data_IF_730460786736
#
_entry.id   IF_730460786736
#
_cell.length_a   1.000
_cell.length_b   1.000
_cell.length_c   1.000
_cell.angle_alpha   90.00
_cell.angle_beta   90.00
_cell.angle_gamma   90.00
#
_symmetry.space_group_name_H-M   'P 1'
#
loop_
_entity.id
_entity.type
_entity.pdbx_description
1 polymer ?
#
# COMPACT_ATOMS: atom_id res chain seq x y z
N UNK A 1 23.39 -45.60 -10.97
CA UNK A 1 21.89 -45.77 -10.32
C UNK A 1 21.42 -44.49 -10.17
N UNK A 2 20.31 -44.06 -11.19
CA UNK A 2 19.62 -42.94 -11.49
C UNK A 2 18.70 -42.70 -10.31
N UNK A 3 18.69 -41.50 -9.66
CA UNK A 3 17.56 -41.32 -8.70
C UNK A 3 16.29 -41.43 -9.08
N UNK A 4 15.48 -41.85 -8.17
CA UNK A 4 14.09 -42.21 -7.91
C UNK A 4 13.57 -40.92 -8.99
N UNK A 5 13.49 -39.93 -8.76
CA UNK A 5 13.00 -38.69 -9.67
C UNK A 5 13.36 -39.24 -11.08
N UNK A 6 14.32 -38.84 -11.43
CA UNK A 6 14.80 -39.11 -12.90
C UNK A 6 13.98 -40.19 -13.20
N UNK A 7 14.08 -41.88 -12.58
CA UNK A 7 12.92 -42.71 -12.76
C UNK A 7 11.74 -42.37 -13.57
N UNK A 8 11.09 -41.50 -12.85
CA UNK A 8 9.37 -40.78 -13.22
C UNK A 8 9.52 -40.28 -13.97
N UNK A 9 10.30 -39.26 -14.15
CA UNK A 9 10.16 -38.06 -15.64
C UNK A 9 11.03 -39.01 -16.74
N UNK A 10 11.65 -39.87 -16.46
CA UNK A 10 11.72 -40.90 -17.90
C UNK A 10 10.26 -42.06 -18.05
N UNK A 11 9.51 -42.42 -17.11
CA UNK A 11 8.39 -43.09 -17.20
C UNK A 11 7.28 -41.97 -17.80
N UNK A 12 7.25 -41.18 -17.67
CA UNK A 12 6.50 -40.21 -18.47
C UNK A 12 6.51 -39.74 -19.73
N UNK A 13 8.27 -39.71 -19.87
CA UNK A 13 8.41 -39.06 -21.71
C UNK A 13 8.44 -40.04 -22.43
N UNK A 14 8.17 -41.68 -22.25
CA UNK A 14 8.06 -42.85 -22.79
C UNK A 14 6.66 -42.53 -23.30
N UNK A 15 5.65 -42.02 -22.89
CA UNK A 15 4.22 -42.06 -22.48
C UNK A 15 3.73 -41.09 -24.14
N UNK A 16 4.67 -40.10 -24.21
CA UNK A 16 4.96 -38.97 -25.53
C UNK A 16 4.51 -39.49 -26.92
N UNK A 17 3.93 -38.51 -27.68
CA UNK A 17 4.06 -38.46 -29.33
C UNK A 17 5.66 -38.10 -29.57
N UNK A 18 5.94 -38.51 -30.60
CA UNK A 18 7.25 -37.72 -31.39
C UNK A 18 6.81 -36.41 -32.30
N UNK A 19 7.19 -35.59 -31.91
CA UNK A 19 6.62 -34.65 -33.45
C UNK A 19 6.71 -35.27 -34.38
N UNK A 20 5.82 -34.76 -35.19
CA UNK A 20 6.03 -34.99 -36.53
C UNK A 20 7.06 -34.24 -37.78
N UNK A 21 8.06 -34.80 -38.08
CA UNK A 21 9.22 -34.17 -38.90
C UNK A 21 8.52 -34.01 -40.17
N UNK A 22 8.06 -34.91 -41.00
CA UNK A 22 7.97 -34.87 -42.23
C UNK A 22 7.16 -34.33 -42.74
N UNK A 23 6.64 -32.82 -42.52
CA UNK A 23 6.39 -32.38 -43.33
C UNK A 23 6.46 -31.18 -43.63
N UNK A 24 8.14 -30.76 -43.12
CA UNK A 24 9.12 -29.45 -42.89
C UNK A 24 10.58 -30.38 -43.09
N UNK A 25 10.83 -31.22 -42.93
CA UNK A 25 12.47 -32.02 -43.52
C UNK A 25 12.27 -33.17 -44.07
N UNK A 26 13.53 -33.18 -44.96
CA UNK A 26 13.41 -34.45 -45.63
C UNK A 26 14.49 -35.16 -45.33
N UNK A 27 14.65 -36.65 -45.25
CA UNK A 27 16.07 -37.75 -44.99
C UNK A 27 16.50 -38.30 -46.30
N UNK A 28 17.78 -37.71 -45.76
CA UNK A 28 18.48 -38.21 -47.46
C UNK A 28 19.79 -38.53 -46.88
N UNK A 29 20.15 -40.01 -47.57
CA UNK A 29 21.15 -40.88 -47.35
C UNK A 29 22.21 -40.20 -48.29
N UNK A 30 23.72 -39.74 -47.15
CA UNK A 30 24.54 -39.49 -48.58
C UNK A 30 25.31 -40.74 -48.78
N UNK A 31 25.31 -40.58 -50.24
CA UNK A 31 26.21 -41.77 -51.10
C UNK A 31 27.82 -41.78 -50.55
N UNK A 32 28.36 -42.83 -50.10
CA UNK A 32 29.50 -43.22 -49.09
C UNK A 32 29.90 -42.90 -47.79
N UNK A 33 28.77 -42.81 -47.29
CA UNK A 33 28.64 -43.01 -45.68
C UNK A 33 27.73 -43.68 -44.98
N UNK A 34 27.71 -44.13 -43.85
CA UNK A 34 26.61 -44.60 -43.11
C UNK A 34 25.65 -43.65 -42.94
N UNK A 35 25.75 -42.10 -42.31
CA UNK A 35 25.49 -41.21 -42.09
C UNK A 35 24.31 -40.57 -42.56
N UNK A 36 22.69 -40.25 -41.88
CA UNK A 36 22.06 -39.35 -42.22
C UNK A 36 21.87 -38.58 -42.46
N UNK A 37 21.11 -37.86 -43.24
CA UNK A 37 21.14 -35.84 -43.33
C UNK A 37 19.53 -36.15 -43.56
N UNK A 38 19.29 -34.92 -42.37
CA UNK A 38 18.24 -34.47 -42.55
C UNK A 38 18.64 -32.78 -43.40
N UNK A 39 17.57 -32.46 -44.19
CA UNK A 39 17.56 -31.41 -44.72
C UNK A 39 15.89 -30.70 -45.18
N UNK A 40 16.18 -29.37 -45.12
CA UNK A 40 14.97 -28.64 -45.34
C UNK A 40 15.80 -27.33 -45.59
N UNK A 41 15.56 -26.18 -47.22
CA UNK A 41 16.17 -25.60 -47.82
C UNK A 41 17.56 -25.55 -48.09
N UNK A 42 18.08 -24.61 -47.37
CA UNK A 42 19.59 -24.50 -47.56
C UNK A 42 20.35 -25.52 -45.98
N UNK A 43 19.58 -25.44 -45.30
CA UNK A 43 19.63 -25.83 -44.02
C UNK A 43 20.21 -27.71 -43.67
N UNK A 44 21.27 -28.53 -43.74
CA UNK A 44 21.75 -29.45 -43.51
C UNK A 44 21.91 -29.68 -42.34
N UNK A 45 21.53 -31.33 -41.47
CA UNK A 45 22.49 -31.40 -40.33
C UNK A 45 22.54 -33.47 -40.48
N UNK A 46 24.01 -33.58 -40.17
CA UNK A 46 24.52 -35.15 -39.87
C UNK A 46 24.14 -35.64 -38.68
N UNK A 47 23.30 -36.83 -38.60
CA UNK A 47 22.69 -37.58 -37.59
C UNK A 47 23.68 -39.07 -37.48
N UNK A 48 24.12 -39.77 -36.63
CA UNK A 48 24.14 -41.30 -36.53
C UNK A 48 23.26 -42.00 -37.71
N UNK A 49 23.71 -43.36 -38.03
CA UNK A 49 22.65 -44.39 -38.28
C UNK A 49 22.04 -44.43 -37.75
N UNK A 50 21.92 -44.57 -36.30
CA UNK A 50 20.94 -45.42 -35.15
C UNK A 50 19.94 -43.77 -35.10
N UNK A 51 20.43 -42.65 -35.47
CA UNK A 51 19.58 -41.40 -34.80
C UNK A 51 18.95 -41.19 -35.99
N UNK A 52 19.28 -41.60 -37.29
CA UNK A 52 18.68 -40.93 -38.28
C UNK A 52 17.52 -42.43 -39.17
N UNK A 53 17.70 -43.21 -38.42
CA UNK A 53 16.34 -44.40 -38.10
C UNK A 53 15.37 -44.23 -37.60
N UNK A 54 16.06 -43.51 -35.88
CA UNK A 54 14.88 -42.92 -34.69
C UNK A 54 14.23 -41.78 -35.68
N UNK A 55 14.58 -40.97 -36.44
CA UNK A 55 14.59 -39.83 -37.38
C UNK A 55 13.23 -40.39 -38.21
N UNK A 56 13.18 -41.32 -38.76
CA UNK A 56 12.21 -42.09 -39.94
C UNK A 56 10.70 -42.15 -39.00
N UNK A 57 10.85 -42.82 -38.15
CA UNK A 57 9.62 -42.94 -37.35
C UNK A 57 9.08 -41.68 -37.04
N UNK A 58 9.66 -39.83 -36.74
CA UNK A 58 9.03 -39.13 -35.98
C UNK A 58 7.79 -38.42 -37.28
N UNK A 59 6.45 -39.21 -37.12
CA UNK A 59 5.93 -38.82 -37.70
C UNK A 59 4.50 -38.53 -37.38
N UNK A 60 4.53 -38.01 -35.98
CA UNK A 60 3.60 -37.52 -35.09
C UNK A 60 2.46 -38.56 -34.78
N UNK A 61 3.25 -40.16 -35.14
CA UNK A 61 1.98 -41.40 -34.98
C UNK A 61 2.50 -42.26 -33.83
N UNK A 62 3.88 -42.07 -33.47
CA UNK A 62 4.66 -42.97 -32.78
C UNK A 62 4.77 -42.13 -31.09
N UNK A 63 4.93 -43.13 -30.43
CA UNK A 63 5.76 -42.64 -28.82
C UNK A 63 7.58 -43.01 -28.89
N UNK A 64 7.36 -42.52 -27.81
CA UNK A 64 9.35 -41.91 -27.43
C UNK A 64 8.91 -43.39 -26.97
N UNK A 65 8.48 -44.25 -26.59
CA UNK A 65 8.58 -45.81 -25.95
C UNK A 65 8.97 -46.72 -27.29
N UNK A 66 7.76 -46.40 -28.44
CA UNK A 66 7.69 -47.28 -29.30
C UNK A 66 8.77 -46.87 -30.74
N UNK A 67 9.67 -45.59 -30.63
CA UNK A 67 10.39 -45.58 -31.62
C UNK A 67 11.52 -45.93 -30.25
N UNK A 68 11.84 -46.06 -29.25
CA UNK A 68 13.00 -46.55 -28.85
C UNK A 68 13.14 -47.92 -28.80
N UNK A 69 11.76 -48.89 -28.43
CA UNK A 69 12.20 -50.05 -28.83
C UNK A 69 12.19 -50.64 -30.07
N UNK A 70 11.98 -49.53 -31.25
CA UNK A 70 12.16 -50.45 -32.71
C UNK A 70 13.39 -49.73 -33.07
N UNK A 71 14.12 -48.87 -32.35
CA UNK A 71 15.92 -48.47 -32.60
C UNK A 71 16.14 -49.64 -32.12
N UNK A 72 16.00 -49.93 -30.71
CA UNK A 72 16.45 -50.68 -29.87
C UNK A 72 16.86 -52.50 -30.38
N UNK A 73 15.79 -52.76 -31.13
CA UNK A 73 15.53 -53.83 -31.69
C UNK A 73 16.46 -53.84 -33.36
N UNK A 74 16.54 -52.35 -33.90
CA UNK A 74 17.63 -52.74 -35.22
C UNK A 74 18.94 -52.49 -34.96
N UNK A 75 19.06 -52.29 -33.42
CA UNK A 75 20.54 -51.60 -33.34
C UNK A 75 20.30 -52.61 -32.04
N UNK A 76 21.14 -53.34 -31.51
CA UNK A 76 21.55 -54.17 -30.25
C UNK A 76 22.74 -53.10 -29.61
N UNK A 77 22.55 -52.51 -28.63
CA UNK A 77 23.33 -51.65 -27.70
C UNK A 77 23.61 -50.37 -27.40
N UNK A 78 22.04 -49.69 -27.90
CA UNK A 78 21.57 -48.25 -27.69
C UNK A 78 21.03 -48.49 -26.28
N UNK A 79 21.10 -47.18 -25.72
CA UNK A 79 20.98 -47.18 -24.25
C UNK A 79 19.75 -46.29 -24.07
N UNK A 80 18.81 -46.64 -22.93
CA UNK A 80 17.10 -46.54 -22.70
C UNK A 80 16.23 -45.36 -22.96
N UNK A 81 18.02 -44.07 -23.00
CA UNK A 81 17.08 -42.77 -22.80
C UNK A 81 17.40 -42.22 -24.49
N UNK A 82 17.65 -43.15 -25.22
CA UNK A 82 18.51 -42.18 -26.88
C UNK A 82 17.72 -41.47 -27.55
N UNK A 83 16.34 -42.10 -27.69
CA UNK A 83 15.18 -41.38 -28.57
C UNK A 83 14.85 -39.85 -27.44
N UNK A 84 15.09 -40.07 -26.21
CA UNK A 84 14.84 -38.71 -25.68
C UNK A 84 15.83 -37.46 -25.93
N UNK A 85 17.50 -38.10 -25.62
CA UNK A 85 18.95 -37.48 -26.25
C UNK A 85 18.86 -36.82 -27.12
N UNK A 86 17.95 -37.22 -28.37
CA UNK A 86 17.97 -37.43 -29.40
C UNK A 86 16.76 -35.85 -29.65
N UNK A 87 15.74 -36.23 -28.77
CA UNK A 87 14.55 -34.92 -29.11
C UNK A 87 15.25 -33.24 -28.73
N UNK A 88 16.36 -33.63 -27.38
CA UNK A 88 16.58 -32.62 -27.40
C UNK A 88 18.16 -32.11 -27.61
N UNK A 89 18.55 -33.19 -28.59
CA UNK A 89 19.57 -32.86 -29.79
C UNK A 89 19.07 -31.76 -30.79
N UNK A 90 17.81 -32.32 -31.19
CA UNK A 90 16.99 -31.36 -32.53
C UNK A 90 16.16 -29.76 -31.87
N UNK A 91 16.21 -29.82 -30.78
CA UNK A 91 15.66 -28.60 -29.72
C UNK A 91 17.18 -27.74 -30.17
N UNK A 92 18.12 -28.08 -29.50
CA UNK A 92 19.60 -27.27 -29.21
C UNK A 92 19.71 -27.12 -31.14
N UNK A 93 19.25 -27.91 -31.93
CA UNK A 93 20.13 -27.19 -33.14
C UNK A 93 18.92 -26.64 -33.88
N UNK A 94 17.95 -25.91 -33.48
CA UNK A 94 16.86 -25.61 -33.53
C UNK A 94 15.55 -25.80 -34.74
N UNK A 95 15.54 -27.31 -35.03
CA UNK A 95 14.99 -27.99 -35.82
C UNK A 95 14.05 -28.52 -35.73
N UNK A 96 13.25 -28.01 -34.43
CA UNK A 96 11.84 -27.71 -33.66
C UNK A 96 11.73 -26.57 -32.96
N UNK A 97 11.02 -25.55 -33.37
CA UNK A 97 10.86 -24.65 -32.47
C UNK A 97 9.20 -24.94 -31.52
N UNK A 98 9.90 -24.78 -30.68
CA UNK A 98 8.71 -25.37 -30.01
C UNK A 98 7.83 -24.01 -28.79
N UNK A 99 6.58 -23.86 -29.79
CA UNK A 99 5.82 -23.31 -29.12
C UNK A 99 5.40 -23.85 -28.36
N UNK A 100 5.14 -22.96 -26.81
CA UNK A 100 4.62 -23.41 -25.92
C UNK A 100 5.72 -23.05 -23.94
N UNK A 101 5.48 -22.57 -23.59
CA UNK A 101 5.98 -22.40 -22.39
C UNK A 101 5.99 -24.04 -21.52
N UNK A 102 4.96 -24.38 -21.85
CA UNK A 102 4.65 -25.81 -21.07
C UNK A 102 6.04 -27.08 -20.85
N UNK A 103 6.85 -27.00 -21.91
CA UNK A 103 7.43 -27.88 -22.44
C UNK A 103 8.90 -27.52 -21.01
N UNK A 104 9.27 -26.52 -21.07
CA UNK A 104 10.32 -25.90 -20.05
C UNK A 104 10.03 -26.13 -18.80
N UNK A 105 8.76 -25.78 -18.58
CA UNK A 105 8.11 -26.07 -16.69
C UNK A 105 8.49 -27.73 -16.54
N UNK A 106 8.32 -28.76 -17.20
CA UNK A 106 8.21 -29.84 -17.24
C UNK A 106 9.89 -30.54 -17.00
N UNK A 107 10.90 -29.54 -17.75
CA UNK A 107 12.05 -30.30 -17.75
C UNK A 107 13.27 -29.34 -16.79
N UNK A 108 12.67 -28.41 -15.87
CA UNK A 108 13.26 -27.56 -14.65
C UNK A 108 12.67 -28.76 -13.60
N UNK A 109 13.93 -28.70 -12.73
CA UNK A 109 14.03 -29.55 -11.71
C UNK A 109 12.59 -28.76 -10.66
N UNK A 110 11.75 -29.41 -9.69
CA UNK A 110 10.57 -28.67 -9.60
C UNK A 110 10.93 -27.38 -8.76
N UNK A 111 10.05 -26.76 -9.62
CA UNK A 111 10.39 -24.90 -9.26
C UNK A 111 9.92 -24.95 -7.68
N UNK A 112 10.95 -24.98 -7.05
CA UNK A 112 10.77 -24.85 -5.56
C UNK A 112 9.86 -23.72 -4.88
N UNK A 113 9.33 -24.89 -4.14
CA UNK A 113 7.40 -24.12 -3.79
C UNK A 113 7.62 -22.78 -3.61
N UNK A 114 6.79 -21.87 -3.52
CA UNK A 114 7.23 -20.66 -3.51
C UNK A 114 7.15 -20.54 -1.52
N UNK A 115 8.53 -19.60 -1.73
CA UNK A 115 9.17 -19.37 -0.57
C UNK A 115 9.09 -17.48 -0.08
N UNK A 116 7.59 -17.58 0.91
CA UNK A 116 6.87 -16.49 1.53
C UNK A 116 8.28 -15.61 2.66
N UNK A 117 8.37 -14.31 2.49
CA UNK A 117 9.38 -13.97 3.52
C UNK A 117 9.57 -14.27 5.12
N UNK A 118 10.33 -14.63 6.05
CA UNK A 118 10.08 -15.24 6.95
C UNK A 118 9.40 -14.10 7.91
N UNK A 119 9.06 -12.70 7.95
CA UNK A 119 8.76 -11.49 8.26
C UNK A 119 7.35 -12.11 8.03
N UNK A 120 6.74 -12.43 7.36
CA UNK A 120 5.59 -12.27 6.74
C UNK A 120 4.47 -12.99 7.93
N UNK A 121 3.60 -12.21 8.20
CA UNK A 121 2.44 -12.95 9.40
C UNK A 121 1.18 -13.03 8.94
N UNK A 122 0.49 -13.99 9.04
CA UNK A 122 -0.97 -14.44 8.99
C UNK A 122 -1.53 -13.66 9.80
N UNK A 123 -2.80 -12.82 9.86
CA UNK A 123 -3.75 -12.45 10.71
C UNK A 123 -5.40 -12.77 10.06
N UNK A 124 -6.12 -13.56 10.48
CA UNK A 124 -7.42 -13.77 10.45
C UNK A 124 -8.14 -12.39 11.48
N UNK A 125 -8.87 -12.13 10.15
CA UNK A 125 -9.75 -10.76 10.03
C UNK A 125 -10.83 -11.37 10.61
N UNK A 126 -11.92 -10.24 11.72
CA UNK A 126 -13.06 -10.83 12.40
C UNK A 126 -14.48 -10.68 11.35
N UNK A 127 -14.07 -10.11 10.24
CA UNK A 127 -15.14 -9.73 9.11
C UNK A 127 -15.18 -11.36 8.63
N UNK A 128 -14.32 -12.26 8.72
CA UNK A 128 -14.33 -13.40 7.42
C UNK A 128 -13.16 -13.22 6.73
N UNK A 129 -11.84 -12.96 6.61
CA UNK A 129 -11.22 -12.67 5.39
C UNK A 129 -9.33 -12.62 6.18
N UNK A 130 -8.34 -13.71 5.44
CA UNK A 130 -7.10 -13.52 5.89
C UNK A 130 -6.00 -12.54 5.48
N UNK A 131 -5.77 -11.88 6.10
CA UNK A 131 -4.61 -10.72 5.83
C UNK A 131 -3.30 -10.63 6.30
N UNK A 132 -2.49 -11.27 4.89
CA UNK A 132 -1.09 -10.99 4.90
C UNK A 132 -0.47 -9.65 5.12
N UNK A 133 -0.12 -9.97 6.65
CA UNK A 133 1.26 -8.33 6.76
C UNK A 133 2.35 -8.59 6.40
N UNK A 134 3.26 -8.00 5.77
CA UNK A 134 4.63 -7.82 5.69
C UNK A 134 5.20 -6.33 6.40
N UNK A 135 5.42 -6.81 7.33
CA UNK A 135 5.78 -5.60 8.75
C UNK A 135 7.45 -5.22 8.28
N UNK A 136 7.98 -5.70 7.21
CA UNK A 136 9.45 -5.12 6.95
C UNK A 136 9.08 -4.04 5.70
N UNK A 137 8.04 -4.42 4.56
CA UNK A 137 7.66 -3.32 3.55
C UNK A 137 6.42 -2.51 3.75
N UNK A 138 5.68 -2.85 4.99
CA UNK A 138 4.80 -2.18 5.61
C UNK A 138 3.77 -2.57 4.60
N UNK A 139 3.18 -3.61 3.99
CA UNK A 139 2.41 -4.15 2.80
C UNK A 139 1.47 -4.88 3.43
N UNK A 140 0.31 -4.96 2.80
CA UNK A 140 -1.02 -5.99 3.64
C UNK A 140 -1.59 -6.26 2.27
N UNK A 141 -1.74 -7.46 2.61
CA UNK A 141 -3.01 -8.08 1.20
C UNK A 141 -3.86 -8.89 1.74
N UNK A 142 -5.26 -8.45 1.28
CA UNK A 142 -6.79 -8.94 1.90
C UNK A 142 -6.78 -10.20 0.95
N UNK A 143 -6.70 -11.14 1.67
CA UNK A 143 -6.98 -12.58 0.58
C UNK A 143 -8.25 -13.51 1.28
N UNK A 144 -9.00 -13.93 1.01
CA UNK A 144 -10.22 -14.79 0.91
C UNK A 144 -9.78 -15.99 1.26
N UNK A 145 -10.63 -16.78 1.77
CA UNK A 145 -10.35 -18.15 2.75
C UNK A 145 -9.68 -19.66 1.40
N UNK A 146 -10.19 -19.41 0.43
CA UNK A 146 -9.78 -19.95 -1.17
C UNK A 146 -8.43 -19.28 -1.37
N UNK A 147 -8.12 -18.21 -1.15
CA UNK A 147 -6.74 -17.73 -1.39
C UNK A 147 -5.64 -18.13 -0.85
N UNK A 148 -6.37 -18.08 0.90
CA UNK A 148 -5.05 -18.56 1.75
C UNK A 148 -5.06 -19.93 1.63
N UNK A 149 -6.10 -20.66 1.16
CA UNK A 149 -5.58 -22.41 0.97
C UNK A 149 -4.82 -22.22 -0.31
N UNK A 150 -4.88 -21.98 -1.34
CA UNK A 150 -3.92 -21.72 -2.73
C UNK A 150 -2.86 -21.36 -2.05
N UNK A 151 -2.29 -20.21 -1.50
CA UNK A 151 -0.95 -19.61 -1.05
C UNK A 151 -0.69 -20.61 0.10
N UNK A 152 -1.00 -21.09 0.79
CA UNK A 152 -0.63 -22.33 2.03
C UNK A 152 -0.05 -23.58 1.27
N UNK A 153 -0.92 -24.38 -0.29
CA UNK A 153 -0.60 -25.38 -0.93
C UNK A 153 1.04 -24.98 -1.67
N UNK A 154 1.14 -23.93 -2.28
CA UNK A 154 2.28 -22.84 -3.23
C UNK A 154 3.31 -23.17 -2.22
N UNK A 155 3.13 -22.88 -0.51
CA UNK A 155 4.59 -23.22 -0.09
C UNK A 155 5.11 -24.34 -0.11
N UNK A 156 4.03 -25.17 -0.29
CA UNK A 156 4.60 -26.85 0.17
C UNK A 156 4.73 -27.56 -0.78
N UNK A 157 3.79 -27.13 -2.28
CA UNK A 157 3.76 -28.03 -3.58
C UNK A 157 4.12 -26.84 -4.60
N UNK A 158 4.75 -27.78 -5.67
CA UNK A 158 5.22 -26.88 -7.11
C UNK A 158 3.83 -26.71 -7.41
N UNK A 159 3.79 -25.37 -8.20
CA UNK A 159 2.39 -25.19 -8.98
C UNK A 159 1.56 -26.14 -9.45
N UNK A 160 2.33 -26.93 -10.81
CA UNK A 160 1.88 -28.00 -11.12
C UNK A 160 1.13 -29.16 -10.31
N UNK A 161 1.12 -29.16 -9.19
CA UNK A 161 0.10 -29.99 -8.09
C UNK A 161 -0.59 -28.90 -7.69
N UNK A 162 -0.55 -27.81 -7.05
CA UNK A 162 -1.75 -27.33 -6.28
C UNK A 162 -2.71 -27.02 -7.32
N UNK A 163 -2.21 -26.57 -9.36
CA UNK A 163 -3.60 -26.63 -10.06
C UNK A 163 -4.31 -28.46 -10.05
N UNK A 164 -3.68 -29.31 -9.54
CA UNK A 164 -4.44 -30.57 -9.86
C UNK A 164 -5.38 -30.82 -8.90
N UNK A 165 -4.93 -30.71 -7.63
CA UNK A 165 -5.07 -30.73 -5.83
C UNK A 165 -6.39 -29.90 -6.03
N UNK A 166 -6.48 -28.50 -5.93
CA UNK A 166 -7.45 -27.56 -5.79
C UNK A 166 -8.60 -27.43 -7.09
N UNK A 167 -7.84 -27.75 -8.08
CA UNK A 167 -9.22 -27.53 -9.33
C UNK A 167 -8.52 -26.12 -9.61
N UNK A 168 -7.63 -25.56 -9.31
CA UNK A 168 -7.79 -23.95 -10.00
C UNK A 168 -7.20 -23.76 -11.16
N UNK A 169 -7.60 -23.01 -11.71
CA UNK A 169 -7.36 -22.22 -13.41
C UNK A 169 -5.67 -21.77 -13.07
N UNK A 170 -4.97 -21.90 -13.80
CA UNK A 170 -3.52 -21.72 -13.82
C UNK A 170 -3.18 -20.17 -13.64
N UNK A 171 -4.55 -19.38 -14.47
CA UNK A 171 -5.00 -18.15 -14.77
C UNK A 171 -4.51 -17.50 -13.29
N UNK A 172 -5.45 -17.88 -12.36
CA UNK A 172 -5.70 -17.61 -11.06
C UNK A 172 -4.20 -17.97 -9.93
N UNK A 173 -3.56 -18.73 -10.60
CA UNK A 173 -2.65 -18.61 -9.50
C UNK A 173 -1.18 -18.05 -10.28
N UNK A 174 -1.24 -17.35 -11.29
CA UNK A 174 -0.28 -16.24 -12.01
C UNK A 174 -0.26 -14.91 -11.55
N UNK A 175 -2.34 -14.73 -11.30
CA UNK A 175 -2.36 -13.50 -10.61
C UNK A 175 -2.35 -13.63 -9.36
N UNK A 176 -2.23 -14.72 -7.81
CA UNK A 176 -1.94 -14.20 -6.76
C UNK A 176 -0.29 -14.19 -6.95
N UNK A 177 0.30 -14.97 -7.93
CA UNK A 177 1.89 -14.64 -7.29
C UNK A 177 2.23 -13.31 -7.92
N UNK A 178 1.79 -12.88 -9.23
CA UNK A 178 1.67 -11.23 -9.67
C UNK A 178 1.89 -10.35 -8.03
N UNK A 179 -0.04 -11.01 -7.72
CA UNK A 179 0.02 -9.80 -6.50
C UNK A 179 0.85 -10.30 -5.15
N UNK A 180 1.33 -11.08 -4.86
CA UNK A 180 2.41 -11.49 -4.16
C UNK A 180 3.41 -11.16 -3.93
N UNK A 181 4.25 -11.13 -5.32
CA UNK A 181 5.49 -10.45 -5.88
C UNK A 181 5.54 -8.45 -5.74
N UNK A 182 4.09 -8.08 -6.44
CA UNK A 182 4.10 -6.99 -6.06
C UNK A 182 3.79 -5.92 -4.75
N UNK A 183 3.29 -6.55 -3.68
CA UNK A 183 3.41 -6.49 -1.94
C UNK A 183 4.52 -7.20 -1.52
N UNK A 184 5.54 -7.42 -1.97
CA UNK A 184 6.94 -8.18 -1.43
C UNK A 184 6.72 -8.77 -0.83
N UNK A 185 5.71 -9.84 -0.77
CA UNK A 185 5.52 -11.17 0.45
C UNK A 185 6.57 -12.08 -0.03
N UNK A 186 6.53 -11.76 -1.15
CA UNK A 186 7.67 -13.36 -1.62
C UNK A 186 9.56 -13.22 -1.78
N UNK A 187 10.25 -14.16 -1.16
CA UNK A 187 11.29 -14.07 -1.03
C UNK A 187 12.06 -13.10 -2.12
N UNK A 188 12.92 -12.37 -2.00
CA UNK A 188 13.88 -12.11 -3.14
C UNK A 188 13.06 -10.61 -3.71
N UNK A 189 11.71 -10.79 -3.69
CA UNK A 189 10.88 -9.32 -4.15
C UNK A 189 10.92 -7.71 -3.20
N UNK A 190 11.22 -6.72 -3.76
CA UNK A 190 10.82 -5.75 -3.48
C UNK A 190 9.68 -5.07 -3.83
N UNK A 191 8.34 -4.13 -3.33
CA UNK A 191 7.47 -3.27 -3.97
C UNK A 191 8.07 -2.34 -4.48
N UNK A 192 6.87 -2.59 -5.83
CA UNK A 192 7.33 -1.56 -6.97
C UNK A 192 7.64 -0.05 -6.64
N UNK A 193 8.97 0.36 -7.01
CA UNK A 193 8.73 1.99 -6.62
C UNK A 193 7.53 2.65 -7.74
N UNK A 194 6.82 3.72 -6.61
CA UNK A 194 5.98 4.39 -7.47
C UNK A 194 6.42 4.94 -8.48
N UNK A 195 5.75 5.35 -9.56
CA UNK A 195 6.12 6.13 -10.84
C UNK A 195 6.51 7.37 -10.31
N UNK A 196 7.51 8.05 -10.98
CA UNK A 196 8.23 9.36 -10.92
C UNK A 196 6.93 10.34 -11.25
N UNK A 197 6.63 10.70 -10.49
CA UNK A 197 4.96 11.93 -11.18
C UNK A 197 5.70 13.31 -11.26
N UNK A 198 5.08 13.75 -12.86
CA UNK A 198 6.01 14.99 -12.70
C UNK A 198 5.83 16.07 -12.06
N UNK A 199 6.44 17.18 -11.62
CA UNK A 199 6.66 18.25 -10.86
C UNK A 199 5.19 19.00 -11.29
N UNK A 200 4.26 19.13 -9.98
CA UNK A 200 3.76 19.84 -10.09
C UNK A 200 3.67 21.24 -8.80
N UNK A 201 3.23 22.65 -9.27
CA UNK A 201 3.65 23.42 -8.17
C UNK A 201 2.86 23.56 -7.30
N UNK A 202 1.59 22.63 -7.54
CA UNK A 202 1.04 22.01 -6.07
C UNK A 202 1.65 21.28 -5.20
N UNK A 203 2.68 20.65 -5.55
CA UNK A 203 3.63 19.44 -4.53
C UNK A 203 4.43 20.45 -3.44
N UNK A 204 4.44 21.38 -3.96
CA UNK A 204 5.83 22.31 -2.92
C UNK A 204 4.51 22.90 -1.56
N UNK A 205 3.38 23.11 -2.02
CA UNK A 205 2.53 23.16 -1.42
C UNK A 205 2.06 21.96 -0.37
N UNK A 206 2.30 20.88 -0.24
CA UNK A 206 2.17 19.46 -0.09
C UNK A 206 3.19 18.71 0.02
N UNK A 207 4.21 18.34 0.61
CA UNK A 207 4.98 17.24 0.91
C UNK A 207 5.20 16.90 2.30
N UNK A 208 5.96 15.57 2.05
CA UNK A 208 6.42 14.61 3.65
C UNK A 208 7.79 14.39 3.51
N UNK A 209 8.32 14.93 4.65
CA UNK A 209 9.65 14.76 4.97
C UNK A 209 9.54 13.63 6.22
N UNK A 210 10.32 12.70 6.07
CA UNK A 210 10.36 11.39 6.86
C UNK A 210 11.78 11.74 7.64
N UNK A 211 11.32 11.79 9.21
CA UNK A 211 12.53 12.48 9.86
C UNK A 211 13.47 11.13 10.59
N UNK A 212 12.35 10.13 11.51
CA UNK A 212 12.78 8.90 11.49
C UNK A 212 12.09 7.83 11.99
N UNK A 213 12.56 6.85 12.24
CA UNK A 213 11.48 5.37 12.75
C UNK A 213 11.26 5.23 13.91
N UNK A 214 10.60 5.45 14.22
CA UNK A 214 9.77 5.34 16.20
C UNK A 214 9.85 4.14 16.43
N UNK A 215 9.59 3.16 15.81
CA UNK A 215 8.84 1.85 16.24
C UNK A 215 9.80 1.22 17.52
N UNK A 216 11.36 1.36 17.67
CA UNK A 216 12.03 0.45 18.56
C UNK A 216 11.45 1.03 20.15
N UNK A 217 11.25 2.49 19.40
CA UNK A 217 11.28 3.31 20.93
C UNK A 217 9.67 3.19 21.66
N UNK A 218 9.20 3.63 20.40
CA UNK A 218 7.49 2.91 21.32
C UNK A 218 7.68 1.55 21.88
N UNK A 219 8.07 0.69 20.93
CA UNK A 219 7.98 -0.21 21.72
C UNK A 219 8.26 -1.01 23.45
N UNK A 220 9.75 0.04 23.26
CA UNK A 220 9.95 0.10 24.94
C UNK A 220 9.22 0.60 25.75
N UNK A 221 8.60 1.86 25.39
CA UNK A 221 7.60 3.13 26.69
C UNK A 221 6.16 2.08 26.28
N UNK A 222 5.78 1.71 25.47
CA UNK A 222 4.22 0.99 25.44
C UNK A 222 4.05 -0.29 26.49
N UNK A 223 5.06 -0.94 27.20
CA UNK A 223 5.18 -1.46 28.36
C UNK A 223 4.95 -1.09 29.29
N UNK A 224 5.65 0.20 29.26
CA UNK A 224 5.34 1.29 30.80
C UNK A 224 3.99 1.86 30.52
N UNK A 225 3.44 2.09 29.38
CA UNK A 225 2.57 2.65 29.40
C UNK A 225 0.60 1.97 29.23
N UNK A 226 0.92 0.79 29.14
CA UNK A 226 -0.24 -0.19 29.24
C UNK A 226 -1.20 0.09 29.91
N UNK A 227 -1.05 0.79 31.13
CA UNK A 227 -2.23 1.00 32.18
C UNK A 227 -3.02 1.87 31.53
N UNK A 228 -2.67 2.99 30.75
CA UNK A 228 -3.88 3.56 30.56
C UNK A 228 -4.59 3.40 29.51
N UNK A 229 -4.92 2.20 29.45
CA UNK A 229 -5.74 1.68 27.82
C UNK A 229 -6.64 0.95 29.44
N UNK A 230 -6.72 1.17 30.41
CA UNK A 230 -7.01 0.07 31.58
C UNK A 230 -8.87 0.49 31.86
N UNK A 231 -10.02 -0.14 32.17
CA UNK A 231 -11.13 0.61 31.91
C UNK A 231 -11.46 1.58 32.77
N UNK A 232 -10.69 1.38 34.38
CA UNK A 232 -10.84 2.43 35.56
C UNK A 232 -10.29 3.89 34.62
N UNK A 233 -9.31 3.75 34.28
CA UNK A 233 -8.53 4.66 33.05
C UNK A 233 -9.37 5.73 32.39
N UNK A 234 -10.25 4.83 32.03
CA UNK A 234 -11.32 5.18 30.44
C UNK A 234 -12.12 6.31 31.56
N UNK A 235 -12.80 5.01 32.52
CA UNK A 235 -14.02 5.91 33.49
C UNK A 235 -13.77 7.03 34.14
N UNK A 236 -12.38 6.99 34.43
CA UNK A 236 -11.91 8.30 35.30
C UNK A 236 -11.60 9.55 33.91
N UNK A 237 -11.05 9.35 32.93
CA UNK A 237 -11.02 10.19 31.67
C UNK A 237 -12.37 10.65 30.64
N UNK A 238 -13.16 9.38 31.14
CA UNK A 238 -14.78 10.00 30.39
C UNK A 238 -15.16 10.95 31.85
N UNK A 239 -15.22 10.55 32.93
CA UNK A 239 -15.73 11.52 34.17
C UNK A 239 -15.05 13.02 33.99
N UNK A 240 -13.81 13.49 34.09
CA UNK A 240 -12.71 14.59 34.25
C UNK A 240 -13.13 15.04 32.93
N UNK A 241 -13.41 14.47 31.38
CA UNK A 241 -13.69 15.48 30.24
C UNK A 241 -15.13 15.70 30.73
N UNK A 242 -16.08 15.03 31.30
CA UNK A 242 -17.31 15.59 31.28
C UNK A 242 -17.64 16.37 31.83
N UNK A 243 -16.98 16.91 33.33
CA UNK A 243 -17.16 17.89 34.08
C UNK A 243 -16.51 18.81 33.88
N UNK A 244 -15.58 18.99 32.80
CA UNK A 244 -14.45 19.66 32.95
C UNK A 244 -15.26 20.52 30.83
N UNK A 245 -15.82 19.84 30.49
CA UNK A 245 -17.22 20.27 29.34
C UNK A 245 -17.97 20.84 30.15
N UNK A 246 -18.80 20.39 31.21
CA UNK A 246 -19.53 20.73 32.19
C UNK A 246 -19.49 22.72 32.51
N UNK A 247 -18.42 22.43 33.25
CA UNK A 247 -17.73 23.95 33.73
C UNK A 247 -17.24 24.72 32.78
N UNK A 248 -16.86 24.18 31.99
CA UNK A 248 -16.07 24.84 30.38
C UNK A 248 -17.31 25.94 29.86
N UNK A 249 -18.72 25.02 29.70
CA UNK A 249 -19.73 25.33 29.09
C UNK A 249 -20.38 26.36 30.18
N UNK A 250 -20.36 26.36 31.12
CA UNK A 250 -21.17 27.27 32.06
C UNK A 250 -20.51 28.89 32.00
N UNK A 251 -19.15 28.24 32.01
CA UNK A 251 -17.98 29.59 31.64
C UNK A 251 -17.66 30.12 30.79
N UNK A 252 -18.46 29.97 29.58
CA UNK A 252 -18.11 30.60 28.30
C UNK A 252 -18.63 31.54 27.67
N UNK A 253 -18.80 32.46 29.09
CA UNK A 253 -18.90 34.16 28.73
C UNK A 253 -17.22 34.72 29.03
N UNK A 254 -17.01 34.39 29.95
CA UNK A 254 -14.99 34.23 30.90
C UNK A 254 -14.59 33.90 29.48
N UNK A 255 -14.40 32.71 29.21
CA UNK A 255 -13.35 32.22 27.71
C UNK A 255 -13.41 33.35 26.99
N UNK A 256 -14.45 33.43 26.53
CA UNK A 256 -14.59 34.28 25.11
C UNK A 256 -14.12 35.55 25.59
N UNK A 257 -14.32 36.04 26.39
CA UNK A 257 -13.74 37.59 27.63
C UNK A 257 -12.11 38.04 27.51
N UNK A 258 -12.18 36.79 28.11
CA UNK A 258 -10.38 36.65 28.58
C UNK A 258 -9.80 36.38 27.12
N UNK A 259 -10.04 35.75 25.80
CA UNK A 259 -9.61 35.59 24.62
C UNK A 259 -9.50 37.04 23.79
N UNK A 260 -10.72 37.49 24.35
CA UNK A 260 -11.00 39.38 23.56
C UNK A 260 -9.93 40.09 24.20
N UNK A 261 -9.71 40.20 25.98
CA UNK A 261 -8.74 40.80 26.49
C UNK A 261 -7.43 40.67 25.79
N UNK A 262 -6.93 39.53 26.02
CA UNK A 262 -5.72 39.02 25.44
C UNK A 262 -5.05 39.19 23.72
N UNK A 263 -6.05 39.51 23.21
CA UNK A 263 -6.17 39.66 21.70
C UNK A 263 -5.93 41.39 21.20
N UNK A 264 -7.27 41.88 22.69
CA UNK A 264 -6.71 43.15 22.05
C UNK A 264 -5.28 43.66 23.02
N UNK A 265 -5.16 43.33 24.05
CA UNK A 265 -3.37 44.23 24.76
C UNK A 265 -2.28 43.21 23.90
N UNK A 266 -2.19 42.42 23.42
CA UNK A 266 -1.10 41.44 23.29
C UNK A 266 -1.21 41.52 21.89
N UNK A 267 -2.14 41.30 21.03
CA UNK A 267 -2.56 41.17 19.04
C UNK A 267 -1.68 40.33 18.81
N UNK A 268 -0.58 40.28 18.14
CA UNK A 268 0.33 39.68 16.94
C UNK A 268 1.19 38.75 17.49
N UNK A 269 1.55 39.58 18.92
CA UNK A 269 2.64 38.78 19.63
C UNK A 269 2.10 37.56 20.66
N UNK A 270 0.97 36.90 20.44
CA UNK A 270 0.73 36.41 20.89
C UNK A 270 0.43 34.65 19.74
N UNK A 271 0.91 35.02 18.07
CA UNK A 271 0.32 34.63 16.90
C UNK A 271 1.46 33.38 17.32
N UNK A 272 3.05 33.55 17.11
CA UNK A 272 4.44 32.85 17.26
C UNK A 272 3.68 31.38 18.55
N UNK A 273 3.64 31.78 19.91
CA UNK A 273 2.80 31.51 20.82
C UNK A 273 1.87 30.41 20.53
N UNK A 274 0.91 30.80 20.13
CA UNK A 274 0.02 30.12 19.73
C UNK A 274 0.31 28.73 18.61
N UNK A 275 1.20 29.31 17.75
CA UNK A 275 1.61 28.43 16.48
C UNK A 275 2.56 27.39 17.24
N UNK A 276 3.21 27.60 18.16
CA UNK A 276 4.06 26.76 19.02
C UNK A 276 3.68 25.62 19.56
N UNK A 277 2.43 26.03 20.36
CA UNK A 277 1.70 25.46 21.07
C UNK A 277 0.11 24.64 20.28
N UNK A 278 0.07 25.16 19.26
CA UNK A 278 -0.55 24.28 17.86
C UNK A 278 0.18 23.05 17.58
N UNK A 279 1.62 22.97 17.08
CA UNK A 279 2.77 22.58 16.95
C UNK A 279 2.93 21.05 18.35
N UNK A 280 2.90 21.62 19.42
CA UNK A 280 3.18 20.56 20.33
C UNK A 280 1.83 19.57 20.42
N UNK A 281 0.34 20.36 20.58
CA UNK A 281 -0.75 19.52 20.65
C UNK A 281 -0.82 18.68 19.37
N UNK A 282 -0.52 19.12 18.24
CA UNK A 282 -0.59 18.18 17.07
C UNK A 282 0.43 16.73 17.00
N UNK A 283 1.65 17.49 17.83
CA UNK A 283 2.52 16.58 18.16
C UNK A 283 2.39 15.39 19.04
N UNK A 284 1.43 15.56 19.59
CA UNK A 284 0.77 14.61 21.22
C UNK A 284 -0.20 14.40 20.38
N UNK A 285 -0.57 14.68 19.91
CA UNK A 285 -2.09 14.12 19.33
C UNK A 285 -1.39 12.87 17.85
N UNK A 286 -0.59 12.47 17.42
CA UNK A 286 0.10 12.40 16.20
C UNK A 286 0.97 10.93 17.32
N UNK A 287 1.50 11.01 18.21
CA UNK A 287 1.73 10.13 19.26
C UNK A 287 0.75 9.51 20.06
N UNK A 288 -0.43 9.77 20.49
CA UNK A 288 -1.56 9.14 20.93
C UNK A 288 -1.83 8.36 19.95
N UNK A 289 -2.35 8.50 18.12
CA UNK A 289 -2.61 7.34 17.41
C UNK A 289 -1.40 6.03 17.55
N UNK A 290 0.22 6.38 17.47
CA UNK A 290 1.14 5.98 17.64
C UNK A 290 1.48 4.90 18.98
N UNK A 291 1.06 5.56 19.87
CA UNK A 291 1.10 4.70 21.03
C UNK A 291 -0.16 3.58 21.24
N UNK A 292 -1.25 4.06 20.82
CA UNK A 292 -2.35 2.89 20.61
C UNK A 292 -2.27 2.39 19.55
N UNK A 293 -1.61 2.30 18.22
CA UNK A 293 -1.63 1.63 17.66
C UNK A 293 -0.29 0.33 18.51
N UNK A 294 0.37 0.69 18.74
CA UNK A 294 1.77 0.10 19.41
C UNK A 294 1.07 -0.84 20.72
N UNK A 295 0.07 -0.05 21.89
CA UNK A 295 -0.58 -1.05 22.52
C UNK A 295 -1.54 -2.07 21.94
N UNK A 296 -2.04 -2.09 20.81
CA UNK A 296 -2.94 -3.65 20.14
C UNK A 296 -1.40 -4.27 18.77
N UNK A 297 -0.26 -3.99 18.98
CA UNK A 297 0.69 -4.86 18.61
C UNK A 297 1.44 -4.34 17.06
N UNK A 298 0.42 -3.67 16.68
CA UNK A 298 0.56 -2.73 15.50
C UNK A 298 2.08 -2.20 15.26
N UNK A 299 2.89 -1.66 14.36
CA UNK A 299 4.14 -1.00 13.68
C UNK A 299 3.17 -0.10 13.37
N UNK A 300 5.04 1.40 13.74
CA UNK A 300 4.97 2.58 13.36
C UNK A 300 5.93 2.85 12.76
N UNK A 301 5.92 2.80 11.05
CA UNK A 301 7.52 2.48 10.62
C UNK A 301 8.05 3.73 10.20
N UNK A 302 7.49 5.22 10.39
CA UNK A 302 8.36 6.17 10.35
C UNK A 302 7.29 7.39 10.71
N UNK A 303 8.31 8.33 11.20
CA UNK A 303 6.93 9.97 11.83
C UNK A 303 7.71 10.99 11.46
N UNK A 304 7.49 12.02 11.21
CA UNK A 304 8.12 13.03 10.53
C UNK A 304 6.97 14.64 10.36
N UNK A 305 7.41 15.28 9.54
CA UNK A 305 6.64 16.22 9.29
C UNK A 305 5.75 16.20 7.85
N UNK A 306 4.60 16.71 8.15
CA UNK A 306 3.97 17.18 6.29
C UNK A 306 3.76 18.47 6.35
N UNK A 307 3.83 19.22 5.46
CA UNK A 307 4.11 20.58 4.78
C UNK A 307 2.46 20.19 4.04
N UNK A 308 1.57 21.11 4.67
CA UNK A 308 0.46 21.55 4.29
C UNK A 308 0.27 23.47 4.07
N UNK A 309 0.07 23.37 2.85
CA UNK A 309 0.19 25.04 2.66
C UNK A 309 1.12 25.76 3.27
N UNK A 310 2.78 24.97 3.24
CA UNK A 310 4.16 25.62 4.06
C UNK A 310 3.39 25.55 5.40
N UNK A 311 3.13 24.89 6.11
CA UNK A 311 2.88 25.20 7.53
C UNK A 311 3.13 23.60 7.33
N UNK A 312 4.34 23.42 8.47
CA UNK A 312 4.36 21.82 9.24
C UNK A 312 3.83 21.55 10.48
N UNK A 313 3.01 20.41 10.44
CA UNK A 313 2.50 19.70 11.02
C UNK A 313 3.37 18.12 10.87
N UNK A 314 3.22 17.80 12.83
CA UNK A 314 3.27 16.34 12.77
C UNK A 314 2.99 14.99 11.77
N UNK A 315 3.42 14.21 11.87
CA UNK A 315 2.08 13.12 10.94
C UNK A 315 2.95 11.52 11.59
N UNK A 316 2.09 10.60 11.53
CA UNK A 316 2.63 9.44 12.03
C UNK A 316 2.05 8.61 10.67
N UNK A 317 2.73 7.46 10.63
CA UNK A 317 2.48 6.49 9.95
C UNK A 317 1.69 5.06 10.51
N UNK A 318 -0.12 5.36 10.65
CA UNK A 318 -0.78 4.65 11.42
C UNK A 318 -1.24 3.51 10.13
N UNK A 319 -0.85 3.32 8.96
CA UNK A 319 -1.36 2.26 8.02
C UNK A 319 -1.92 1.14 8.28
N UNK A 320 -0.86 0.61 9.15
CA UNK A 320 -0.98 -1.14 10.05
C UNK A 320 -1.90 -0.95 10.66
N UNK A 321 -3.01 0.37 11.06
CA UNK A 321 -4.08 0.07 11.95
C UNK A 321 -5.18 -0.45 10.61
N UNK A 322 -5.08 -0.74 9.65
CA UNK A 322 -6.24 -1.76 8.97
C UNK A 322 -5.80 -3.04 8.94
N UNK A 323 -4.70 -3.76 9.56
CA UNK A 323 -4.54 -4.96 9.91
C UNK A 323 -5.68 -5.40 11.16
N UNK A 324 -6.03 -4.51 12.02
CA UNK A 324 -6.54 -4.60 13.12
C UNK A 324 -8.49 -4.86 12.88
N UNK A 325 -8.20 -5.25 13.86
CA UNK A 325 -10.40 -5.48 14.05
C UNK A 325 -10.94 -3.94 13.54
N UNK A 326 -11.79 -3.76 13.48
CA UNK A 326 -12.81 -2.86 13.49
C UNK A 326 -12.60 -1.70 14.68
N UNK A 327 -13.05 -1.90 15.53
CA UNK A 327 -13.41 -1.62 16.87
C UNK A 327 -11.71 -0.92 17.60
N UNK A 328 -10.62 -1.60 17.49
CA UNK A 328 -9.46 -1.02 17.38
C UNK A 328 -9.07 0.02 16.73
N UNK A 329 -9.34 -0.46 15.29
CA UNK A 329 -8.95 0.45 14.50
C UNK A 329 -9.76 2.19 14.51
N UNK A 330 -10.89 2.00 15.29
CA UNK A 330 -11.43 3.26 15.49
C UNK A 330 -11.17 3.71 16.71
N UNK A 331 -10.74 3.05 17.68
CA UNK A 331 -9.70 3.51 19.12
C UNK A 331 -8.16 4.26 18.54
N UNK A 332 -7.88 3.64 17.11
CA UNK A 332 -6.47 4.46 16.70
C UNK A 332 -6.90 4.77 16.72
N UNK A 333 -7.66 5.39 15.47
CA UNK A 333 -7.82 6.55 15.06
C UNK A 333 -8.64 7.72 16.19
N UNK A 334 -9.27 7.55 16.88
CA UNK A 334 -9.71 8.32 18.09
C UNK A 334 -8.63 8.79 18.76
N UNK A 335 -7.73 8.03 19.46
CA UNK A 335 -6.56 8.40 19.89
C UNK A 335 -5.87 10.19 20.28
N UNK A 336 -5.84 10.36 18.72
CA UNK A 336 -5.21 11.65 18.36
C UNK A 336 -6.16 12.70 18.95
N UNK A 337 -7.45 13.08 18.46
CA UNK A 337 -8.75 13.93 19.01
C UNK A 337 -8.48 13.25 20.74
N UNK A 338 -8.66 12.01 21.57
CA UNK A 338 -9.02 12.01 23.14
C UNK A 338 -7.26 13.00 23.62
N UNK A 339 -6.41 12.31 22.73
CA UNK A 339 -5.50 13.59 23.82
C UNK A 339 -5.30 14.74 23.01
N UNK A 340 -6.35 15.48 22.28
CA UNK A 340 -6.31 16.79 22.28
C UNK A 340 -7.64 16.90 23.16
N UNK A 341 -8.46 16.61 23.52
CA UNK A 341 -9.72 16.69 24.56
C UNK A 341 -8.85 16.87 25.99
N UNK A 342 -7.69 16.00 26.25
CA UNK A 342 -7.06 15.68 27.31
C UNK A 342 -6.18 17.05 27.44
N UNK A 343 -5.61 17.07 26.65
CA UNK A 343 -4.61 18.43 26.72
C UNK A 343 -5.92 19.82 26.86
N UNK A 344 -6.96 19.84 26.43
CA UNK A 344 -7.75 20.87 26.18
C UNK A 344 -8.19 20.54 27.91
N UNK A 345 -8.91 20.09 27.98
CA UNK A 345 -9.49 19.48 29.86
C UNK A 345 -8.10 20.12 30.88
N UNK A 346 -6.82 19.52 31.13
CA UNK A 346 -5.83 19.80 31.66
C UNK A 346 -5.69 21.18 31.47
N UNK A 347 -5.37 22.45 30.26
CA UNK A 347 -5.51 23.46 30.04
C UNK A 347 -6.36 24.52 30.65
N UNK A 348 -7.17 24.15 30.57
CA UNK A 348 -8.80 24.91 31.53
C UNK A 348 -8.29 24.69 32.42
N UNK A 349 -8.47 23.83 33.19
CA UNK A 349 -8.30 23.88 34.76
C UNK A 349 -7.09 24.09 35.52
N UNK A 350 -5.77 24.05 34.42
CA UNK A 350 -4.73 24.95 34.76
C UNK A 350 -5.01 26.40 34.74
N UNK A 351 -5.63 27.24 33.50
CA UNK A 351 -6.17 28.42 33.52
C UNK A 351 -6.89 28.63 34.35
N UNK A 352 -8.14 28.17 35.29
CA UNK A 352 -9.18 28.01 35.90
C UNK A 352 -8.48 28.63 37.18
N UNK A 353 -7.35 27.74 37.96
CA UNK A 353 -6.70 27.75 39.02
C UNK A 353 -5.62 28.63 39.02
N UNK A 354 -5.08 29.43 37.84
CA UNK A 354 -4.06 30.53 37.83
C UNK A 354 -4.40 31.66 37.97
N UNK A 355 -3.77 32.52 38.67
CA UNK A 355 -4.10 34.19 38.81
C UNK A 355 -3.55 34.64 38.19
N UNK A 356 -4.63 35.62 37.23
CA UNK A 356 -5.35 36.95 36.50
C UNK A 356 -3.70 37.71 36.22
N UNK A 357 -3.09 37.65 35.24
CA UNK A 357 -1.90 38.49 35.29
C UNK A 357 -0.38 37.87 35.05
N UNK A 358 -0.37 35.96 35.57
CA UNK A 358 0.80 35.30 35.18
C UNK A 358 1.01 35.00 33.97
N UNK A 359 2.15 34.93 33.58
CA UNK A 359 2.47 33.75 32.44
C UNK A 359 1.42 32.82 32.48
N UNK A 360 1.58 31.64 33.26
CA UNK A 360 0.75 30.61 33.29
C UNK A 360 -0.62 30.31 32.83
N UNK A 361 -1.27 31.54 33.53
CA UNK A 361 -3.01 31.86 33.16
C UNK A 361 -2.94 32.22 31.64
N UNK A 362 -2.42 32.77 30.57
CA UNK A 362 -1.99 33.37 29.34
C UNK A 362 -1.79 31.83 28.59
N UNK A 363 -0.09 31.79 29.16
CA UNK A 363 -0.11 30.00 28.57
C UNK A 363 -1.29 28.49 28.39
N UNK A 364 -2.24 28.85 29.38
CA UNK A 364 -2.48 27.55 29.48
C UNK A 364 -3.98 28.33 29.01
N UNK A 365 -4.42 29.12 28.82
CA UNK A 365 -5.90 29.74 27.77
C UNK A 365 -5.15 29.30 26.62
N UNK A 366 -3.72 29.80 25.92
CA UNK A 366 -3.61 29.64 24.78
C UNK A 366 -3.91 28.16 24.62
N UNK A 367 -3.06 27.46 25.26
CA UNK A 367 -2.82 25.73 25.33
C UNK A 367 -4.53 25.39 24.59
N UNK A 368 -5.24 25.46 26.01
CA UNK A 368 -6.13 25.28 25.62
C UNK A 368 -7.18 25.49 24.54
N UNK A 369 -7.19 26.69 23.75
CA UNK A 369 -7.54 27.07 22.65
C UNK A 369 -7.25 26.40 20.95
N UNK A 370 -5.47 25.89 21.44
CA UNK A 370 -5.00 25.46 20.60
C UNK A 370 -5.58 24.09 20.47
N UNK A 371 -5.98 23.62 21.49
CA UNK A 371 -6.56 22.40 21.54
C UNK A 371 -7.67 22.50 20.83
N UNK A 372 -8.63 22.88 21.40
CA UNK A 372 -9.89 22.90 20.90
C UNK A 372 -9.88 23.46 19.64
N UNK A 373 -9.23 24.27 18.90
CA UNK A 373 -8.96 24.45 17.53
C UNK A 373 -8.40 23.19 16.84
N UNK A 374 -7.55 22.65 17.29
CA UNK A 374 -7.23 21.35 16.90
C UNK A 374 -8.43 20.47 16.74
N UNK A 375 -9.01 20.19 17.66
CA UNK A 375 -9.36 19.33 17.53
C UNK A 375 -10.56 19.78 16.72
N UNK A 376 -11.66 20.76 16.57
CA UNK A 376 -12.31 21.51 15.42
C UNK A 376 -11.84 20.95 14.29
N UNK A 377 -10.49 21.17 14.06
CA UNK A 377 -9.95 21.39 12.73
C UNK A 377 -10.33 19.05 12.20
N UNK A 378 -9.58 18.58 13.18
CA UNK A 378 -9.23 17.20 13.14
C UNK A 378 -10.75 16.51 13.47
N UNK A 379 -11.49 16.83 13.59
CA UNK A 379 -12.87 16.11 14.17
C UNK A 379 -14.13 15.79 12.73
N UNK A 380 -13.18 17.34 12.03
CA UNK A 380 -14.27 18.00 10.60
C UNK A 380 -14.51 16.44 9.70
N UNK A 381 -15.39 15.68 9.74
CA UNK A 381 -15.34 14.70 8.58
C UNK A 381 -15.82 14.62 7.04
N UNK A 382 -16.04 16.37 6.82
CA UNK A 382 -15.84 16.87 5.38
C UNK A 382 -14.17 17.03 4.94
N UNK A 383 -13.38 17.11 5.56
CA UNK A 383 -11.83 16.99 5.33
C UNK A 383 -11.53 16.12 5.50
N UNK A 384 -10.48 15.43 4.58
CA UNK A 384 -9.28 14.04 5.13
C UNK A 384 -8.60 14.39 6.65
N UNK A 385 -9.24 14.58 7.17
CA UNK A 385 -8.84 14.67 8.69
C UNK A 385 -8.85 13.40 9.65
N UNK A 386 -8.61 13.17 10.70
CA UNK A 386 -9.43 12.24 11.47
C UNK A 386 -10.69 11.73 11.59
N UNK A 387 -11.39 13.10 11.63
CA UNK A 387 -13.08 12.77 11.20
C UNK A 387 -13.48 12.05 10.20
N UNK A 388 -12.67 12.60 9.05
CA UNK A 388 -12.83 11.16 8.22
C UNK A 388 -13.05 9.97 7.88
N UNK A 389 -11.51 9.56 8.56
CA UNK A 389 -11.15 8.41 8.99
C UNK A 389 -11.49 7.48 9.99
N UNK A 390 -12.33 8.79 10.66
CA UNK A 390 -13.45 7.83 11.99
C UNK A 390 -14.28 7.94 11.27
N UNK A 391 -15.21 8.39 10.61
CA UNK A 391 -16.20 8.00 9.70
C UNK A 391 -16.43 6.94 8.45
N UNK A 392 -15.53 6.88 7.63
CA UNK A 392 -14.83 5.41 6.96
C UNK A 392 -14.68 4.49 7.95
N UNK A 393 -13.74 4.18 9.05
CA UNK A 393 -14.09 3.08 10.29
C UNK A 393 -15.61 2.63 10.59
N UNK A 394 -16.05 3.82 11.13
CA UNK A 394 -17.61 3.69 11.64
C UNK A 394 -18.85 3.08 10.66
N UNK A 395 -18.39 3.64 9.33
CA UNK A 395 -19.28 2.78 8.17
C UNK A 395 -18.94 1.70 7.65
N UNK A 396 -17.92 1.02 7.76
CA UNK A 396 -16.66 0.00 7.19
C UNK A 396 -16.56 0.83 5.44
N UNK A 397 -17.32 1.95 5.11
CA UNK A 397 -16.90 2.21 3.61
C UNK A 397 -15.80 3.07 3.32
N UNK A 398 -14.79 1.99 2.64
CA UNK A 398 -13.20 2.67 2.47
C UNK A 398 -13.25 3.39 1.39
N UNK A 399 -13.08 4.28 1.02
CA UNK A 399 -12.86 5.78 0.08
C UNK A 399 -14.57 6.51 -0.09
N UNK A 400 -14.95 6.68 1.30
CA UNK A 400 -16.40 7.61 1.40
C UNK A 400 -16.46 8.25 0.36
N UNK A 401 -15.48 9.28 0.24
CA UNK A 401 -15.82 10.68 -0.50
C UNK A 401 -15.43 9.87 -1.83
N UNK A 402 -14.59 9.47 -2.62
CA UNK A 402 -14.24 9.22 -4.09
C UNK A 402 -15.66 8.38 -4.53
N UNK A 403 -16.04 7.19 -3.89
CA UNK A 403 -17.64 6.57 -3.97
C UNK A 403 -18.26 7.58 -3.99
N UNK A 404 -18.60 8.65 -2.67
CA UNK A 404 -20.22 9.15 -2.81
C UNK A 404 -19.72 10.23 -4.12
N UNK A 405 -18.50 10.47 -4.59
CA UNK A 405 -18.91 11.26 -5.83
C UNK A 405 -19.32 10.44 -6.89
N UNK A 406 -18.38 9.19 -6.81
CA UNK A 406 -19.08 8.29 -8.05
C UNK A 406 -20.44 7.70 -8.29
N UNK A 407 -20.95 7.80 -6.93
CA UNK A 407 -22.34 7.44 -6.84
C UNK A 407 -22.89 8.38 -7.66
N UNK A 408 -23.00 9.72 -7.49
CA UNK A 408 -23.82 10.72 -8.24
C UNK A 408 -23.45 10.87 -9.37
N UNK A 409 -21.87 10.77 -10.24
CA UNK A 409 -22.07 10.58 -11.11
C UNK A 409 -22.26 9.72 -12.08
N UNK A 410 -22.59 8.09 -11.35
CA UNK A 410 -23.14 7.24 -11.96
C UNK A 410 -24.55 7.29 -12.01
N UNK A 411 -25.60 8.28 -11.43
CA UNK A 411 -26.81 8.01 -10.90
C UNK A 411 -27.08 9.67 -12.08
N UNK A 412 -26.10 10.53 -12.47
CA UNK A 412 -26.37 11.51 -13.03
C UNK A 412 -25.94 10.96 -14.83
N UNK A 413 -24.94 10.11 -14.92
CA UNK A 413 -24.66 9.50 -16.00
C UNK A 413 -25.64 8.40 -16.43
N UNK A 414 -26.44 7.48 -15.75
CA UNK A 414 -27.77 6.68 -16.02
C UNK A 414 -26.80 5.29 -16.06
N UNK A 415 -25.75 5.28 -15.28
CA UNK A 415 -24.85 4.22 -14.77
C UNK A 415 -25.46 3.01 -14.05
N UNK A 416 -25.07 1.73 -14.19
CA UNK A 416 -25.86 1.29 -13.06
C UNK A 416 -25.02 1.14 -11.40
N UNK A 417 -26.21 1.14 -10.51
CA UNK A 417 -25.34 1.40 -9.09
C UNK A 417 -24.75 -0.10 -8.88
N UNK A 418 -23.48 -0.12 -8.57
CA UNK A 418 -22.57 -0.97 -8.38
C UNK A 418 -22.61 -1.19 -6.48
N UNK A 419 -23.36 -0.15 -6.01
CA UNK A 419 -22.65 -0.04 -4.67
C UNK A 419 -24.00 -0.88 -3.67
N UNK A 420 -24.01 -1.16 -2.55
CA UNK A 420 -24.77 -1.98 -2.03
C UNK A 420 -25.81 -0.71 -1.39
N UNK A 421 -26.55 -1.83 -1.28
CA UNK A 421 -28.45 -0.69 -0.81
C UNK A 421 -28.26 -0.01 0.62
N UNK A 422 -27.58 -0.93 2.07
CA UNK A 422 -27.27 0.12 2.84
C UNK A 422 -26.19 1.02 2.91
N UNK A 423 -25.02 0.81 1.84
CA UNK A 423 -24.18 1.89 1.56
C UNK A 423 -24.95 3.58 1.03
N UNK A 424 -26.17 2.78 0.05
CA UNK A 424 -26.48 3.64 -0.64
C UNK A 424 -26.72 5.34 0.01
N UNK A 425 -27.40 5.30 1.39
CA UNK A 425 -28.03 6.22 1.89
C UNK A 425 -26.53 7.36 2.54
N UNK A 426 -25.42 6.69 3.01
CA UNK A 426 -24.72 7.04 3.57
C UNK A 426 -24.06 7.76 2.48
N UNK A 427 -23.72 7.24 1.12
CA UNK A 427 -22.76 7.63 0.23
C UNK A 427 -23.53 8.40 -0.32
N UNK A 428 -24.77 9.20 -0.48
CA UNK A 428 -25.93 10.17 -0.71
C UNK A 428 -25.56 11.32 -0.18
N UNK A 429 -26.06 10.93 1.33
CA UNK A 429 -25.85 12.11 1.82
C UNK A 429 -24.33 12.78 2.14
N UNK A 430 -23.53 11.90 2.53
CA UNK A 430 -22.33 12.52 2.58
C UNK A 430 -21.43 13.65 1.31
N UNK A 431 -21.83 13.26 0.18
CA UNK A 431 -21.21 13.72 -0.82
C UNK A 431 -21.96 15.28 -0.91
N UNK A 432 -23.16 15.69 -0.93
CA UNK A 432 -23.40 16.81 -0.45
C UNK A 432 -22.89 17.68 0.27
N UNK A 433 -22.69 17.30 1.33
CA UNK A 433 -21.97 17.96 2.47
C UNK A 433 -21.04 18.08 2.37
N UNK A 434 -19.75 17.10 1.65
CA UNK A 434 -18.18 17.53 1.53
C UNK A 434 -18.32 18.36 0.26
N UNK A 435 -19.11 18.37 -0.54
CA UNK A 435 -19.12 19.93 -1.56
C UNK A 435 -19.45 21.09 -0.91
N UNK A 436 -20.42 21.29 -0.44
CA UNK A 436 -20.67 22.34 0.82
C UNK A 436 -19.71 22.76 0.97
N UNK A 437 -18.79 21.96 1.99
CA UNK A 437 -17.97 21.92 2.75
C UNK A 437 -16.47 22.25 1.67
N UNK A 438 -16.11 21.71 0.92
CA UNK A 438 -15.16 22.58 -0.57
C UNK A 438 -15.68 24.03 -0.34
N UNK A 439 -16.49 23.88 -1.19
CA UNK A 439 -17.55 25.70 -1.79
C UNK A 439 -17.07 26.41 -0.50
N UNK A 440 -17.30 26.26 0.63
CA UNK A 440 -17.31 27.16 1.76
C UNK A 440 -15.65 27.52 2.01
N UNK A 441 -14.89 26.02 1.86
CA UNK A 441 -13.07 26.25 2.36
C UNK A 441 -12.51 27.49 1.55
N UNK A 442 -12.73 26.90 0.37
CA UNK A 442 -12.31 27.46 -0.87
C UNK A 442 -12.71 28.10 -1.28
N UNK A 443 -13.20 28.55 -1.53
CA UNK A 443 -14.71 29.90 -1.68
C UNK A 443 -14.13 30.96 -0.41
N UNK A 444 -14.27 30.50 0.62
CA UNK A 444 -13.43 31.88 1.88
C UNK A 444 -11.83 31.70 1.83
N UNK A 445 -11.25 30.63 1.19
CA UNK A 445 -9.57 31.42 0.99
C UNK A 445 -9.74 32.09 -0.40
N UNK A 446 -10.41 31.70 -0.93
CA UNK A 446 -10.37 32.42 -2.42
C UNK A 446 -10.52 34.19 -2.25
N UNK A 447 -11.81 34.12 -1.60
CA UNK A 447 -11.89 35.46 -1.22
C UNK A 447 -10.83 36.28 -0.17
N UNK A 448 -10.28 35.27 0.73
CA UNK A 448 -9.53 36.41 1.74
C UNK A 448 -8.07 35.97 0.59
N UNK A 449 -7.56 35.63 -0.69
CA UNK A 449 -6.56 35.70 -0.84
C UNK A 449 -6.66 36.81 -1.86
N UNK A 450 -7.87 36.97 -2.83
CA UNK A 450 -8.41 38.24 -3.66
C UNK A 450 -8.52 39.55 -2.52
N UNK A 451 -8.91 39.19 -1.59
CA UNK A 451 -9.27 40.57 -0.33
C UNK A 451 -7.56 40.81 -0.15
N UNK A 452 -6.65 40.26 0.43
CA UNK A 452 -5.04 39.98 0.46
C UNK A 452 -4.41 40.97 -0.79
N UNK A 453 -4.70 40.47 -1.84
CA UNK A 453 -4.60 41.17 -3.05
C UNK A 453 -4.63 41.99 -3.32
N UNK A 454 -5.55 42.69 -3.68
CA UNK A 454 -6.26 43.87 -3.64
C UNK A 454 -5.90 44.85 -2.67
N UNK A 455 -5.75 44.21 -1.52
CA UNK A 455 -5.20 45.78 0.03
C UNK A 455 -3.84 45.61 -0.47
N UNK A 456 -2.70 44.74 -0.32
CA UNK A 456 -1.42 44.46 -0.35
C UNK A 456 -0.80 45.07 -1.66
N UNK A 457 -1.51 44.49 -2.80
CA UNK A 457 -0.85 44.96 -3.98
C UNK A 457 -0.75 46.39 -4.32
N UNK A 458 -1.46 47.24 -4.19
CA UNK A 458 -1.42 48.59 -4.40
C UNK A 458 0.23 49.29 -3.24
N UNK A 459 -0.32 48.81 -2.00
CA UNK A 459 0.97 48.98 -1.06
C UNK A 459 2.40 48.74 -1.62
N UNK A 460 2.27 47.15 -2.10
CA UNK A 460 3.81 46.71 -2.45
C UNK A 460 4.05 47.08 -3.60
N UNK A 461 2.92 47.39 -4.66
CA UNK A 461 3.71 47.93 -6.08
C UNK A 461 4.69 49.59 -5.39
N UNK A 462 3.62 50.38 -4.41
CA UNK A 462 3.92 51.84 -4.19
C UNK A 462 5.39 51.38 -3.80
N UNK A 463 5.45 50.73 -2.94
CA UNK A 463 7.07 50.14 -2.26
C UNK A 463 7.78 50.05 -3.16
N UNK A 464 7.48 49.29 -3.93
CA UNK A 464 8.47 48.44 -5.12
C UNK A 464 8.80 49.55 -6.28
N UNK A 465 7.96 50.90 -6.51
CA UNK A 465 7.76 51.84 -7.19
C UNK A 465 9.03 52.96 -6.56
N UNK A 466 8.55 53.31 -5.38
CA UNK A 466 9.60 54.33 -4.37
C UNK A 466 10.97 53.52 -4.22
N UNK A 467 11.18 52.18 -4.24
CA UNK A 467 12.32 51.67 -4.33
C UNK A 467 13.00 52.08 -5.44
N UNK A 468 12.90 52.02 -6.51
CA UNK A 468 13.01 52.19 -8.00
C UNK A 468 12.76 53.50 -7.68
N UNK A 469 12.32 54.21 -7.81
CA UNK A 469 12.31 56.17 -7.59
C UNK A 469 13.74 56.82 -6.73
N UNK A 470 13.96 55.87 -5.66
CA UNK A 470 15.17 55.87 -5.16
C UNK A 470 16.32 55.44 -5.69
N UNK A 471 16.59 54.25 -6.43
CA UNK A 471 17.64 54.27 -6.72
C UNK A 471 17.90 54.82 -8.15
N UNK A 472 16.94 55.32 -8.69
CA UNK A 472 17.02 55.95 -10.13
C UNK A 472 17.66 57.61 -9.93
N UNK A 473 16.79 58.42 -8.64
CA UNK A 473 17.71 58.86 -8.31
C UNK A 473 18.46 59.33 -6.88
N UNK A 474 19.00 58.47 -7.03
CA UNK A 474 20.26 58.62 -5.80
C UNK A 474 22.02 58.36 -7.23
N UNK A 475 22.31 59.64 -7.40
CA UNK A 475 23.59 59.64 -8.51
C UNK A 475 24.28 58.37 -8.07
N UNK A 476 25.07 57.60 -8.74
CA UNK A 476 25.91 57.13 -8.39
C UNK A 476 27.21 57.52 -8.11
N UNK A 477 28.01 57.89 -7.54
CA UNK A 477 29.48 58.78 -7.39
C UNK A 477 29.98 57.65 -8.15
N UNK A 478 30.63 58.18 -8.91
CA UNK A 478 31.53 57.82 -10.15
C UNK A 478 33.15 58.57 -9.80
#
# INVERSE_FOLDING_TARGET
MLNCESQQTLSQAFSWLCPDLTSYWQLAKIKDSQEIVLKSGERQYRFLPAEGYALTHFTGRFTVAQVQQRTAQKFPGIAENFVFELLQKLVNLGILALEGEEWLDILSPPQAAIRLKACVQWIEHPDGYWLLRNPEDITFLQLSDRHHQIIAELTQFPKSIVTQNLNTPPNEINYLMHLLAATAMLEGTQPPKPPKRKFTPLQLLFFKVRLFNPDPWLDRQIHTLRWIWTTPVAAFMLAFFSVSAAVGFSQKATIVHTGQLLWKYQGSSLVLSFGLLVALVVTLHELGHAFTLKHYGGIVPEMGFLFMFLMPAAYTNTTDSYCLSRFKRIQVIAAGILVQIAIAAFAFWLWEFSAEGLWLHTASYLLMVAALFTIALNLNPLAKFDGYYLAVAVTGINNLRSRSFRFYQNLFSLRPITEKKCDRLILATYAPFSFLYIQMVFGFLLYRVTDWTFTTLPTTALILFAIWAIYYLTPAES
#
